data_IF_937792790335
#
_entry.id   IF_937792790335
#
_cell.length_a   1.000
_cell.length_b   1.000
_cell.length_c   1.000
_cell.angle_alpha   90.00
_cell.angle_beta   90.00
_cell.angle_gamma   90.00
#
_symmetry.space_group_name_H-M   'P 1'
#
loop_
_entity.id
_entity.type
_entity.pdbx_description
1 polymer ?
#
# COMPACT_ATOMS: atom_id res chain seq x y z
N UNK A 1 31.64 42.49 -23.93
CA UNK A 1 30.58 42.49 -24.51
C UNK A 1 29.27 41.43 -23.68
N UNK A 2 28.16 42.12 -23.08
CA UNK A 2 27.71 41.25 -21.95
C UNK A 2 26.19 40.75 -22.67
N UNK A 3 26.48 40.74 -24.09
CA UNK A 3 25.39 40.60 -24.82
C UNK A 3 25.74 39.26 -25.88
N UNK A 4 24.69 38.35 -26.41
CA UNK A 4 24.86 36.96 -27.16
C UNK A 4 24.24 37.90 -28.63
N UNK A 5 25.10 37.70 -29.50
CA UNK A 5 24.49 38.36 -30.55
C UNK A 5 23.95 37.14 -31.06
N UNK A 6 22.66 37.69 -32.26
CA UNK A 6 22.01 36.74 -32.91
C UNK A 6 22.50 35.48 -33.14
N UNK A 7 24.11 35.90 -34.38
CA UNK A 7 24.49 35.02 -34.69
C UNK A 7 25.01 33.58 -33.60
N UNK A 8 25.24 34.53 -32.60
CA UNK A 8 25.87 33.17 -31.21
C UNK A 8 24.84 32.68 -30.53
N UNK A 9 23.54 33.22 -30.70
CA UNK A 9 22.36 32.68 -30.10
C UNK A 9 21.81 31.19 -30.96
N UNK A 10 22.14 31.46 -32.45
CA UNK A 10 21.57 30.86 -33.30
C UNK A 10 22.26 29.97 -33.58
N UNK A 11 23.69 29.57 -32.92
CA UNK A 11 24.70 29.11 -33.07
C UNK A 11 24.65 27.79 -31.67
N UNK A 12 23.88 28.26 -30.65
CA UNK A 12 23.72 27.61 -29.53
C UNK A 12 22.34 25.81 -29.49
N UNK A 13 23.30 24.98 -30.06
CA UNK A 13 22.64 23.66 -30.08
C UNK A 13 22.19 22.62 -28.61
N UNK A 14 22.97 23.59 -27.80
CA UNK A 14 23.39 22.75 -26.57
C UNK A 14 23.25 23.31 -25.33
N UNK A 15 22.40 23.21 -24.26
CA UNK A 15 22.09 24.15 -22.82
C UNK A 15 22.25 22.70 -22.18
N UNK A 16 23.47 22.60 -21.13
CA UNK A 16 23.14 21.72 -19.86
C UNK A 16 23.30 23.25 -18.53
N UNK A 17 21.96 23.10 -18.24
CA UNK A 17 22.04 24.35 -16.79
C UNK A 17 21.23 23.31 -15.56
N UNK A 18 21.60 22.14 -15.44
CA UNK A 18 21.51 21.13 -14.32
C UNK A 18 21.72 21.71 -12.84
N UNK A 19 20.98 21.43 -12.16
CA UNK A 19 21.39 21.60 -10.72
C UNK A 19 22.21 22.56 -10.60
N UNK A 20 21.57 23.65 -10.46
CA UNK A 20 22.45 25.48 -10.87
C UNK A 20 21.28 26.42 -9.60
N UNK A 21 20.25 25.58 -9.46
CA UNK A 21 19.09 26.40 -8.18
C UNK A 21 18.46 27.17 -9.26
N UNK A 22 18.05 27.10 -10.48
CA UNK A 22 17.88 28.18 -11.44
C UNK A 22 16.04 27.89 -11.32
N UNK A 23 15.00 28.56 -11.05
CA UNK A 23 13.64 29.43 -10.80
C UNK A 23 13.22 29.73 -11.97
N UNK A 24 13.68 30.10 -12.95
CA UNK A 24 13.44 31.02 -14.54
C UNK A 24 14.45 30.41 -15.32
N UNK A 25 13.74 30.19 -16.67
CA UNK A 25 14.76 30.64 -17.86
C UNK A 25 13.71 30.97 -18.75
N UNK A 26 13.22 32.03 -18.48
CA UNK A 26 13.12 33.17 -19.51
C UNK A 26 14.34 33.52 -20.18
N UNK A 27 13.84 33.64 -21.63
CA UNK A 27 14.87 33.77 -23.06
C UNK A 27 15.09 32.79 -23.52
N UNK A 28 15.28 31.87 -23.01
CA UNK A 28 15.47 29.91 -23.99
C UNK A 28 14.82 30.30 -24.98
N UNK A 29 13.30 30.44 -25.31
CA UNK A 29 13.01 30.71 -26.58
C UNK A 29 13.84 31.54 -27.59
N UNK A 30 14.83 32.29 -27.34
CA UNK A 30 15.85 33.02 -28.67
C UNK A 30 16.24 32.06 -28.97
N UNK A 31 16.87 30.62 -28.56
CA UNK A 31 17.64 29.52 -28.92
C UNK A 31 17.11 28.74 -29.50
N UNK A 32 16.37 29.34 -31.16
CA UNK A 32 15.86 28.34 -31.97
C UNK A 32 16.96 27.35 -33.35
N UNK A 33 17.61 26.89 -32.76
CA UNK A 33 18.90 26.21 -33.25
C UNK A 33 18.58 24.77 -32.01
N UNK A 34 18.25 25.15 -30.56
CA UNK A 34 18.56 24.21 -29.31
C UNK A 34 18.16 22.84 -30.12
N UNK A 35 19.12 22.00 -29.97
CA UNK A 35 18.55 20.62 -29.83
C UNK A 35 18.50 19.69 -28.17
N UNK A 36 19.14 20.12 -27.49
CA UNK A 36 19.41 19.79 -26.54
C UNK A 36 19.38 20.55 -25.49
N UNK A 37 18.18 20.52 -24.71
CA UNK A 37 18.50 21.04 -23.08
C UNK A 37 18.27 20.45 -21.65
N UNK A 38 19.40 20.02 -21.29
CA UNK A 38 18.92 19.97 -19.74
C UNK A 38 18.90 20.69 -18.86
N UNK A 39 17.87 20.73 -18.28
CA UNK A 39 17.53 21.48 -16.86
C UNK A 39 16.75 20.43 -16.01
N UNK A 40 17.19 19.55 -15.54
CA UNK A 40 17.21 18.86 -14.58
C UNK A 40 17.73 19.34 -13.10
N UNK A 41 16.97 19.14 -12.09
CA UNK A 41 16.75 19.08 -10.36
C UNK A 41 17.28 21.01 -10.48
N UNK A 42 16.22 21.65 -10.77
CA UNK A 42 16.47 23.20 -10.60
C UNK A 42 14.67 23.49 -9.87
N UNK A 43 14.53 24.48 -9.49
CA UNK A 43 13.33 25.16 -9.11
C UNK A 43 12.31 26.03 -10.01
N UNK A 44 12.20 24.71 -11.24
CA UNK A 44 11.39 26.01 -12.49
C UNK A 44 9.96 25.28 -12.24
N UNK A 45 8.92 26.62 -12.02
CA UNK A 45 7.62 26.16 -11.95
C UNK A 45 6.85 26.71 -12.99
N UNK A 46 7.61 26.85 -14.38
CA UNK A 46 6.97 26.76 -15.93
C UNK A 46 7.91 26.57 -16.39
N UNK A 47 8.02 26.49 -17.80
CA UNK A 47 8.96 26.20 -18.61
C UNK A 47 8.45 26.27 -20.58
N UNK A 48 8.42 27.51 -21.04
CA UNK A 48 8.55 27.50 -22.46
C UNK A 48 9.58 26.97 -23.01
N UNK A 49 8.81 25.88 -23.99
CA UNK A 49 9.91 25.68 -25.10
C UNK A 49 9.45 25.34 -26.73
N UNK A 50 8.21 26.48 -26.46
CA UNK A 50 7.54 26.08 -27.96
C UNK A 50 7.97 27.22 -29.15
N UNK A 51 9.22 27.40 -29.00
CA UNK A 51 10.12 28.51 -30.09
C UNK A 51 11.40 27.12 -30.26
N UNK A 52 11.64 26.45 -29.21
CA UNK A 52 12.72 25.37 -29.32
C UNK A 52 12.40 24.27 -30.24
N UNK A 53 11.85 24.55 -31.55
CA UNK A 53 11.13 23.55 -32.51
C UNK A 53 12.34 22.57 -33.23
N UNK A 54 13.82 22.72 -32.84
CA UNK A 54 14.55 21.87 -33.25
C UNK A 54 14.84 20.48 -31.73
N UNK A 55 13.98 20.92 -30.46
CA UNK A 55 14.56 19.97 -29.70
C UNK A 55 14.58 18.21 -29.98
N UNK A 56 15.46 17.75 -29.54
CA UNK A 56 15.76 16.11 -29.84
C UNK A 56 15.47 15.63 -28.43
N UNK A 57 16.19 16.15 -27.55
CA UNK A 57 16.20 16.10 -25.74
C UNK A 57 16.03 17.16 -25.41
N UNK A 58 15.08 16.61 -24.36
CA UNK A 58 14.74 17.64 -22.78
C UNK A 58 14.85 16.67 -21.91
N UNK A 59 15.38 16.91 -20.92
CA UNK A 59 15.56 16.72 -19.67
C UNK A 59 15.38 18.02 -18.51
N UNK A 60 14.09 17.90 -18.28
CA UNK A 60 13.58 18.89 -16.81
C UNK A 60 12.84 17.84 -15.72
N UNK A 61 13.87 16.69 -15.40
CA UNK A 61 13.33 16.22 -14.30
C UNK A 61 13.42 16.32 -13.03
N UNK A 62 13.26 16.51 -11.96
CA UNK A 62 13.57 17.52 -10.42
C UNK A 62 12.78 19.04 -10.51
N UNK A 63 11.54 18.79 -10.98
CA UNK A 63 11.60 21.09 -11.28
C UNK A 63 9.82 20.93 -10.16
N UNK A 64 9.25 22.21 -10.38
CA UNK A 64 8.11 22.48 -9.86
C UNK A 64 7.43 22.86 -11.11
N UNK A 65 7.14 21.93 -12.02
CA UNK A 65 6.61 22.09 -13.17
C UNK A 65 4.83 21.38 -13.25
N UNK A 66 3.64 22.53 -13.13
CA UNK A 66 2.67 22.01 -13.14
C UNK A 66 2.21 21.79 -14.48
N UNK A 67 2.40 21.96 -15.49
CA UNK A 67 2.31 21.85 -16.55
C UNK A 67 3.80 21.87 -17.78
N UNK A 68 3.30 20.98 -18.77
CA UNK A 68 4.70 21.18 -19.50
C UNK A 68 3.61 21.27 -21.02
N UNK A 69 4.16 21.76 -22.13
CA UNK A 69 3.19 21.68 -23.33
C UNK A 69 4.83 21.29 -24.34
N UNK A 70 4.78 20.01 -25.24
CA UNK A 70 5.79 19.89 -26.00
C UNK A 70 5.47 19.92 -27.14
N UNK A 71 4.08 20.49 -27.47
CA UNK A 71 3.70 19.78 -28.44
C UNK A 71 4.21 20.64 -30.26
N UNK A 72 5.24 21.26 -29.56
CA UNK A 72 5.62 21.88 -30.73
C UNK A 72 7.45 21.63 -30.97
N UNK A 73 7.54 20.60 -30.46
CA UNK A 73 8.97 20.14 -30.36
C UNK A 73 8.81 18.83 -30.88
N UNK A 74 8.41 18.50 -32.18
CA UNK A 74 8.23 16.96 -32.94
C UNK A 74 9.25 15.96 -33.07
N UNK A 75 10.23 16.97 -32.55
CA UNK A 75 11.65 16.12 -33.16
C UNK A 75 12.06 15.59 -32.02
N UNK A 76 11.14 15.73 -30.80
CA UNK A 76 11.94 14.71 -29.42
C UNK A 76 11.97 13.62 -29.86
N UNK A 77 12.71 12.71 -29.32
CA UNK A 77 13.35 11.37 -29.16
C UNK A 77 13.29 10.94 -27.83
N UNK A 78 13.89 11.83 -26.98
CA UNK A 78 14.37 11.87 -25.42
C UNK A 78 13.00 12.86 -24.51
N UNK A 79 12.32 12.32 -23.67
CA UNK A 79 11.57 13.38 -22.70
C UNK A 79 11.73 12.69 -21.47
N UNK A 80 12.85 13.75 -20.41
CA UNK A 80 12.84 13.43 -19.25
C UNK A 80 11.56 14.45 -18.56
N UNK A 81 10.46 14.17 -17.92
CA UNK A 81 9.87 15.40 -16.97
C UNK A 81 9.22 14.76 -15.85
N UNK A 82 9.63 13.81 -15.16
CA UNK A 82 9.47 13.14 -14.15
C UNK A 82 10.38 14.27 -13.15
N UNK A 83 9.55 13.65 -11.57
CA UNK A 83 9.65 14.70 -10.46
C UNK A 83 9.79 15.82 -10.77
N UNK A 84 8.27 16.08 -10.95
CA UNK A 84 7.35 17.02 -11.03
C UNK A 84 5.89 17.30 -10.79
N UNK A 85 5.35 18.36 -10.59
CA UNK A 85 3.47 18.17 -10.18
C UNK A 85 2.36 18.29 -11.05
N UNK A 86 3.02 17.61 -12.22
CA UNK A 86 2.16 17.55 -14.02
C UNK A 86 0.80 16.50 -13.36
N UNK A 87 -0.40 17.00 -13.74
CA UNK A 87 -1.61 16.71 -13.30
C UNK A 87 -1.85 15.89 -14.85
N UNK A 88 -1.68 16.29 -16.11
CA UNK A 88 -1.45 16.16 -17.32
C UNK A 88 0.06 16.18 -18.11
N UNK A 89 -0.42 15.37 -19.29
CA UNK A 89 0.91 15.22 -20.39
C UNK A 89 0.45 14.96 -21.58
N UNK A 90 0.69 15.71 -22.85
CA UNK A 90 0.19 15.80 -23.79
C UNK A 90 1.64 15.23 -25.14
N UNK A 91 1.60 14.09 -25.16
CA UNK A 91 2.77 13.68 -26.52
C UNK A 91 2.25 13.26 -27.63
N UNK A 92 1.07 13.38 -28.06
CA UNK A 92 0.49 13.38 -29.01
C UNK A 92 0.97 13.25 -30.69
N UNK A 93 1.74 14.54 -30.28
CA UNK A 93 2.76 15.09 -31.27
C UNK A 93 4.08 14.82 -30.98
N UNK A 94 4.72 14.22 -30.84
CA UNK A 94 6.20 13.89 -30.40
C UNK A 94 6.10 12.72 -30.68
N UNK A 95 5.94 12.25 -32.15
CA UNK A 95 5.98 10.56 -32.64
C UNK A 95 7.17 10.09 -32.19
N UNK A 96 8.21 11.01 -32.66
CA UNK A 96 9.70 10.19 -32.92
C UNK A 96 10.33 9.89 -31.37
N UNK A 97 9.62 10.32 -30.11
CA UNK A 97 9.94 9.57 -29.20
C UNK A 97 10.12 8.12 -29.21
N UNK A 98 11.57 7.96 -28.21
CA UNK A 98 11.77 6.06 -28.00
C UNK A 98 12.11 6.36 -26.33
N UNK A 99 12.20 7.11 -25.75
CA UNK A 99 12.07 7.15 -24.44
C UNK A 99 11.52 8.15 -23.97
N UNK A 100 10.31 8.12 -23.13
CA UNK A 100 9.50 8.73 -22.30
C UNK A 100 9.75 8.50 -20.80
N UNK A 101 9.76 9.08 -19.79
CA UNK A 101 9.88 9.46 -18.76
C UNK A 101 9.03 10.11 -18.09
N UNK A 102 8.28 10.15 -16.93
CA UNK A 102 7.17 11.33 -16.36
C UNK A 102 6.89 10.37 -15.05
N UNK A 103 7.58 9.72 -14.80
CA UNK A 103 7.91 9.17 -13.24
C UNK A 103 7.13 9.90 -12.09
N UNK A 104 7.39 9.99 -11.41
CA UNK A 104 6.76 10.86 -10.04
C UNK A 104 5.91 12.57 -10.30
N UNK A 105 4.85 11.73 -10.79
CA UNK A 105 3.94 13.00 -11.11
C UNK A 105 2.36 13.40 -10.41
N UNK A 106 1.51 13.55 -11.41
CA UNK A 106 0.26 13.61 -10.69
C UNK A 106 -0.90 13.18 -11.60
N UNK A 107 -0.27 12.49 -12.90
CA UNK A 107 -0.89 11.94 -13.98
C UNK A 107 -2.24 10.84 -13.19
N UNK A 108 -3.38 11.44 -14.03
CA UNK A 108 -4.61 10.59 -14.10
C UNK A 108 -4.74 9.90 -14.98
N UNK A 109 -4.17 10.36 -16.46
CA UNK A 109 -4.12 9.33 -17.71
C UNK A 109 -3.29 9.51 -18.28
N UNK A 110 -2.50 8.87 -19.46
CA UNK A 110 -1.20 8.80 -20.22
C UNK A 110 -1.92 8.32 -21.14
N UNK A 111 -2.11 8.80 -22.38
CA UNK A 111 -1.63 8.15 -24.31
C UNK A 111 -0.48 8.54 -24.94
N UNK A 112 0.05 7.29 -25.26
CA UNK A 112 1.36 6.90 -25.55
C UNK A 112 0.64 6.56 -26.64
N UNK A 113 -0.71 6.42 -27.59
CA UNK A 113 -0.86 5.37 -28.60
C UNK A 113 -0.32 6.27 -29.74
N UNK A 114 0.22 6.90 -29.87
CA UNK A 114 1.06 8.00 -31.00
C UNK A 114 2.59 7.86 -31.10
N UNK A 115 2.93 7.43 -29.83
CA UNK A 115 4.50 7.39 -29.60
C UNK A 115 4.91 6.03 -29.87
N UNK A 116 4.47 5.84 -31.45
CA UNK A 116 5.05 4.44 -31.19
C UNK A 116 6.42 3.86 -32.23
N UNK A 117 7.44 4.23 -31.59
CA UNK A 117 8.98 4.33 -31.43
C UNK A 117 9.34 4.58 -30.17
N UNK A 118 8.62 4.16 -29.23
CA UNK A 118 8.75 4.00 -28.06
C UNK A 118 9.60 2.61 -27.62
N UNK A 119 10.46 2.68 -26.78
CA UNK A 119 11.54 1.69 -26.62
C UNK A 119 11.46 1.55 -24.98
N UNK A 120 11.21 2.78 -24.47
CA UNK A 120 11.21 2.75 -23.18
C UNK A 120 10.58 3.99 -21.97
N UNK A 121 9.60 3.26 -21.44
CA UNK A 121 7.92 4.09 -20.85
C UNK A 121 8.38 4.02 -19.44
N UNK A 122 9.09 5.13 -18.59
CA UNK A 122 8.76 4.83 -17.07
C UNK A 122 7.35 6.12 -16.64
N UNK A 123 6.46 5.02 -16.33
CA UNK A 123 5.56 6.44 -15.64
C UNK A 123 4.84 6.17 -14.20
N UNK A 124 6.06 4.93 -13.83
CA UNK A 124 5.92 4.66 -12.15
C UNK A 124 5.75 5.92 -11.51
N UNK A 125 5.29 5.42 -9.98
CA UNK A 125 4.51 7.05 -8.97
C UNK A 125 3.47 7.75 -9.80
N UNK A 126 2.66 7.87 -10.41
CA UNK A 126 1.59 8.39 -10.93
C UNK A 126 0.20 7.93 -10.41
N UNK A 127 -0.82 8.18 -10.80
CA UNK A 127 -2.57 8.05 -10.11
C UNK A 127 -3.15 7.30 -11.68
N UNK A 128 -2.00 6.61 -12.30
CA UNK A 128 -3.17 5.76 -13.90
C UNK A 128 -3.76 4.89 -12.70
N UNK A 129 -5.26 5.08 -13.20
CA UNK A 129 -6.09 3.82 -13.21
C UNK A 129 -6.10 2.53 -14.93
N UNK A 130 -5.76 3.31 -15.85
CA UNK A 130 -5.48 2.56 -17.52
C UNK A 130 -4.30 2.93 -17.66
N UNK A 131 -3.77 1.79 -18.50
CA UNK A 131 -2.49 2.18 -19.47
C UNK A 131 -2.14 1.21 -20.69
N UNK A 132 -2.79 2.28 -21.93
CA UNK A 132 -2.52 1.27 -23.31
C UNK A 132 -1.53 1.77 -24.04
N UNK A 133 -0.22 0.25 -23.80
CA UNK A 133 0.36 0.36 -24.75
C UNK A 133 0.37 -0.51 -25.79
N UNK A 134 -0.86 -0.70 -26.62
CA UNK A 134 -0.79 -1.85 -27.43
C UNK A 134 -0.43 -1.55 -28.90
N UNK A 135 -0.02 -0.39 -28.96
CA UNK A 135 0.65 0.65 -30.57
C UNK A 135 1.91 0.88 -30.34
N UNK A 136 2.53 0.42 -28.72
CA UNK A 136 4.42 0.57 -28.55
C UNK A 136 4.57 -1.05 -28.86
N UNK A 137 4.44 -0.99 -29.98
CA UNK A 137 4.98 -2.75 -29.95
C UNK A 137 6.25 -2.88 -29.64
N UNK A 138 7.42 -2.10 -29.65
CA UNK A 138 8.60 -1.97 -29.95
C UNK A 138 9.16 -1.43 -28.68
N UNK A 139 8.12 -1.83 -27.81
CA UNK A 139 8.77 -1.28 -26.12
C UNK A 139 9.10 -2.47 -25.45
N UNK A 140 10.80 -2.03 -24.74
CA UNK A 140 11.48 -3.50 -23.87
C UNK A 140 11.75 -3.18 -22.81
N UNK A 141 11.19 -1.93 -22.30
CA UNK A 141 11.42 -1.60 -21.08
C UNK A 141 10.38 -0.90 -20.95
N UNK A 142 9.21 -1.35 -19.24
CA UNK A 142 8.01 -0.67 -19.38
C UNK A 142 8.46 -0.86 -17.58
N UNK A 143 8.11 0.80 -17.01
CA UNK A 143 7.93 0.29 -15.69
C UNK A 143 6.62 1.93 -15.05
N UNK A 144 5.90 1.21 -14.93
CA UNK A 144 4.23 1.11 -14.11
C UNK A 144 3.89 1.16 -12.76
N UNK A 145 4.54 1.04 -11.83
CA UNK A 145 4.82 0.58 -10.66
C UNK A 145 4.62 1.97 -9.83
N UNK A 146 3.66 1.59 -8.57
CA UNK A 146 2.81 2.95 -8.16
C UNK A 146 2.12 3.51 -8.67
N UNK A 147 0.81 2.84 -9.06
CA UNK A 147 -0.28 3.31 -9.65
C UNK A 147 -1.46 2.71 -9.10
N UNK A 148 -2.76 2.73 -9.97
CA UNK A 148 -4.27 2.91 -9.57
C UNK A 148 -4.50 1.46 -10.42
N UNK A 149 -3.84 1.21 -11.46
CA UNK A 149 -4.00 0.16 -12.38
C UNK A 149 -4.73 -1.22 -12.20
N UNK A 150 -5.72 -1.34 -12.68
CA UNK A 150 -6.38 -2.71 -12.27
C UNK A 150 -6.70 -4.21 -13.54
N UNK A 151 -5.94 -3.22 -14.81
CA UNK A 151 -6.05 -3.98 -15.92
C UNK A 151 -4.39 -3.92 -16.33
N UNK A 152 -3.42 -4.82 -17.03
CA UNK A 152 -2.53 -4.24 -18.08
C UNK A 152 -2.17 -5.35 -18.79
N UNK A 153 -2.62 -5.04 -19.92
CA UNK A 153 -2.17 -6.07 -21.68
C UNK A 153 -1.24 -5.70 -21.88
N UNK A 154 -0.02 -6.52 -22.23
CA UNK A 154 1.13 -6.59 -22.36
C UNK A 154 1.54 -7.41 -23.65
N UNK A 155 0.57 -8.38 -24.29
CA UNK A 155 -0.02 -9.06 -25.46
C UNK A 155 0.80 -8.20 -26.52
N UNK A 156 0.70 -6.94 -26.92
CA UNK A 156 1.10 -6.83 -28.30
C UNK A 156 2.82 -6.06 -27.90
N UNK A 157 3.48 -5.92 -26.83
CA UNK A 157 4.44 -5.61 -26.30
C UNK A 157 5.76 -6.91 -26.44
N UNK A 158 5.75 -7.60 -27.50
CA UNK A 158 6.46 -8.68 -27.79
C UNK A 158 8.31 -8.66 -27.73
N UNK A 159 8.55 -7.66 -27.23
CA UNK A 159 10.02 -7.26 -27.27
C UNK A 159 10.36 -6.71 -25.77
N UNK A 160 9.54 -7.17 -24.91
CA UNK A 160 9.54 -6.71 -23.47
C UNK A 160 10.69 -7.51 -22.92
N UNK A 161 11.56 -6.68 -22.55
CA UNK A 161 12.61 -7.94 -21.75
C UNK A 161 12.48 -7.41 -19.90
N UNK A 162 11.63 -6.01 -19.63
CA UNK A 162 11.90 -5.52 -18.55
C UNK A 162 10.88 -5.30 -18.26
N UNK A 163 9.60 -5.62 -17.45
CA UNK A 163 8.60 -5.03 -16.96
C UNK A 163 8.67 -4.89 -15.17
N UNK A 164 8.00 -3.91 -14.47
CA UNK A 164 7.96 -3.49 -13.14
C UNK A 164 6.25 -2.96 -13.48
N UNK A 165 5.42 -3.87 -12.44
CA UNK A 165 4.18 -3.00 -12.37
C UNK A 165 3.87 -3.64 -11.04
N UNK A 166 4.93 -3.41 -10.10
CA UNK A 166 4.22 -3.52 -8.71
C UNK A 166 3.55 -2.55 -8.05
N UNK A 167 3.32 -2.72 -6.98
CA UNK A 167 2.38 -1.90 -6.34
C UNK A 167 1.15 -1.27 -7.35
N UNK A 168 -0.13 -2.10 -7.76
CA UNK A 168 -0.95 -1.52 -8.65
C UNK A 168 -2.15 -2.84 -7.87
N UNK A 169 -3.21 -2.90 -8.40
CA UNK A 169 -4.57 -3.57 -8.37
C UNK A 169 -4.69 -4.77 -9.44
N UNK A 170 -3.65 -5.16 -9.71
CA UNK A 170 -4.05 -6.28 -10.98
C UNK A 170 -4.16 -7.23 -10.35
N UNK A 171 -5.73 -7.72 -10.88
CA UNK A 171 -6.24 -9.08 -10.73
C UNK A 171 -5.82 -10.05 -11.87
N UNK A 172 -5.20 -9.56 -13.02
CA UNK A 172 -4.63 -11.22 -13.57
C UNK A 172 -3.21 -9.96 -14.02
N UNK A 173 -2.65 -10.95 -14.36
CA UNK A 173 -1.46 -10.80 -15.74
C UNK A 173 -0.96 -11.78 -16.36
N UNK A 174 -1.13 -11.67 -17.95
CA UNK A 174 -0.74 -12.53 -18.95
C UNK A 174 0.46 -12.39 -19.45
N UNK A 175 1.60 -12.95 -19.62
CA UNK A 175 2.89 -12.16 -20.24
C UNK A 175 3.24 -13.66 -21.03
N UNK A 176 2.66 -14.43 -21.80
CA UNK A 176 2.51 -15.85 -22.17
C UNK A 176 3.27 -15.20 -23.74
N UNK A 177 3.14 -14.12 -24.18
CA UNK A 177 3.57 -13.30 -25.18
C UNK A 177 4.95 -12.61 -25.41
N UNK A 178 5.38 -12.65 -24.25
CA UNK A 178 6.35 -12.11 -23.93
C UNK A 178 7.95 -12.42 -23.89
N UNK A 179 8.05 -13.49 -25.09
CA UNK A 179 8.97 -14.39 -24.51
C UNK A 179 10.22 -14.03 -24.46
N UNK A 180 10.36 -12.78 -25.01
CA UNK A 180 11.63 -11.83 -24.64
C UNK A 180 11.69 -11.16 -22.82
N UNK A 181 10.97 -11.48 -22.09
CA UNK A 181 10.81 -10.93 -20.71
C UNK A 181 11.90 -11.66 -20.06
N UNK A 182 12.46 -11.02 -19.27
CA UNK A 182 13.70 -11.67 -18.46
C UNK A 182 13.82 -11.27 -17.27
N UNK A 183 13.34 -9.42 -16.91
CA UNK A 183 12.78 -8.91 -15.48
C UNK A 183 11.67 -8.65 -15.35
N UNK A 184 10.99 -9.66 -14.16
CA UNK A 184 9.44 -9.23 -13.88
C UNK A 184 9.26 -8.91 -12.47
N UNK A 185 8.71 -7.84 -12.12
CA UNK A 185 8.54 -7.46 -10.48
C UNK A 185 6.61 -7.26 -10.46
N UNK A 186 6.26 -7.86 -9.89
CA UNK A 186 4.44 -7.88 -9.99
C UNK A 186 4.15 -7.89 -8.31
N UNK A 187 5.24 -7.50 -7.94
CA UNK A 187 4.61 -7.72 -6.02
C UNK A 187 3.82 -6.66 -5.47
N UNK A 188 2.45 -6.92 -4.07
CA UNK A 188 1.92 -5.88 -4.35
C UNK A 188 0.95 -5.63 -5.32
N UNK A 189 0.03 -6.63 -5.82
CA UNK A 189 -0.89 -6.79 -6.82
C UNK A 189 -2.15 -7.20 -6.05
N UNK A 190 -3.37 -7.84 -6.55
CA UNK A 190 -4.20 -8.81 -6.76
C UNK A 190 -4.44 -9.73 -7.10
N UNK A 191 -3.15 -10.52 -7.82
CA UNK A 191 -2.93 -11.51 -8.78
C UNK A 191 -3.54 -13.21 -7.84
N UNK A 192 -3.93 -13.86 -8.67
CA UNK A 192 -4.25 -15.14 -8.29
C UNK A 192 -3.41 -16.46 -8.61
N UNK A 193 -2.74 -16.32 -9.80
CA UNK A 193 -1.96 -17.12 -10.78
C UNK A 193 -1.24 -16.49 -11.68
N UNK A 194 0.29 -16.82 -11.93
CA UNK A 194 1.13 -16.14 -13.04
C UNK A 194 1.49 -17.11 -13.54
N UNK A 195 1.62 -17.20 -14.82
CA UNK A 195 2.72 -18.33 -15.78
C UNK A 195 3.34 -17.41 -16.68
N UNK A 196 4.97 -18.05 -16.43
CA UNK A 196 6.24 -17.43 -17.00
C UNK A 196 6.54 -18.48 -18.06
N UNK A 197 6.02 -19.76 -18.14
CA UNK A 197 6.92 -20.73 -19.13
C UNK A 197 6.88 -20.60 -20.48
N UNK A 198 6.31 -19.16 -20.77
CA UNK A 198 7.11 -19.28 -22.33
C UNK A 198 7.91 -17.82 -22.24
N UNK A 199 8.33 -17.11 -21.25
CA UNK A 199 8.92 -15.95 -20.82
C UNK A 199 10.39 -16.84 -20.67
N UNK A 200 11.79 -15.60 -20.95
CA UNK A 200 12.72 -15.69 -20.36
C UNK A 200 13.06 -15.40 -19.09
N UNK A 201 12.22 -15.42 -18.10
CA UNK A 201 12.49 -14.96 -16.91
C UNK A 201 13.23 -15.13 -15.79
N UNK A 202 14.12 -14.73 -16.07
CA UNK A 202 15.06 -15.09 -14.79
C UNK A 202 15.05 -14.31 -13.37
N UNK A 203 14.80 -13.07 -13.56
CA UNK A 203 14.54 -12.55 -12.18
C UNK A 203 12.91 -12.29 -12.34
N UNK A 204 12.40 -13.31 -11.51
CA UNK A 204 10.86 -12.86 -10.73
C UNK A 204 10.88 -12.56 -9.28
N UNK A 205 10.05 -11.62 -9.44
CA UNK A 205 9.27 -11.11 -7.88
C UNK A 205 7.80 -11.00 -8.10
N UNK A 206 7.48 -11.72 -7.02
CA UNK A 206 5.55 -11.74 -7.31
C UNK A 206 5.23 -12.17 -5.67
N UNK A 207 5.56 -10.99 -4.99
CA UNK A 207 4.94 -11.42 -3.55
C UNK A 207 3.84 -10.47 -3.16
N UNK A 208 3.06 -10.66 -1.82
CA UNK A 208 2.49 -9.63 -1.25
C UNK A 208 1.25 -9.51 -2.60
N UNK A 209 0.90 -10.35 -3.10
CA UNK A 209 -0.69 -10.69 -3.86
C UNK A 209 -1.66 -11.29 -3.07
N UNK A 210 -2.92 -9.97 -3.25
CA UNK A 210 -3.89 -10.68 -1.87
C UNK A 210 -4.99 -10.15 -2.62
N UNK A 211 -5.54 -11.63 -3.50
CA UNK A 211 -6.98 -11.25 -3.47
C UNK A 211 -8.29 -11.32 -2.76
N UNK A 212 -9.14 -10.73 -3.22
CA UNK A 212 -10.21 -10.60 -1.94
C UNK A 212 -11.16 -11.26 -2.79
N UNK A 213 -11.77 -12.79 -1.79
CA UNK A 213 -12.84 -13.33 -1.73
C UNK A 213 -13.95 -13.21 -1.07
N UNK A 214 -15.50 -13.48 -1.71
CA UNK A 214 -16.45 -13.83 -0.67
C UNK A 214 -16.68 -14.88 -0.28
N UNK A 215 -17.08 -15.92 0.77
CA UNK A 215 -17.50 -17.19 0.92
C UNK A 215 -18.79 -17.23 1.22
N UNK A 216 -19.48 -18.46 0.83
CA UNK A 216 -20.58 -19.06 1.14
C UNK A 216 -20.85 -19.17 2.69
N UNK A 217 -22.38 -19.15 3.15
CA UNK A 217 -22.10 -19.40 4.28
C UNK A 217 -22.07 -20.74 5.30
N UNK A 218 -21.43 -22.27 4.49
CA UNK A 218 -21.06 -23.08 4.68
C UNK A 218 -19.31 -22.70 4.67
N UNK A 219 -18.62 -22.06 4.50
CA UNK A 219 -17.41 -21.05 4.25
C UNK A 219 -16.74 -21.84 2.84
N UNK A 220 -17.73 -21.82 2.10
CA UNK A 220 -17.11 -22.69 0.76
C UNK A 220 -17.04 -21.40 -0.38
N UNK A 221 -16.00 -21.87 -1.36
CA UNK A 221 -15.63 -20.74 -2.33
C UNK A 221 -15.24 -21.72 -3.94
N UNK A 222 -15.68 -20.94 -4.79
CA UNK A 222 -15.57 -21.88 -5.46
C UNK A 222 -14.15 -21.24 -6.73
N UNK A 223 -13.39 -21.80 -6.58
CA UNK A 223 -12.05 -21.59 -7.45
C UNK A 223 -11.81 -21.54 -8.89
N UNK A 224 -12.94 -21.90 -9.08
CA UNK A 224 -13.12 -21.82 -10.92
C UNK A 224 -13.36 -20.40 -11.17
N UNK A 225 -13.78 -19.48 -10.13
CA UNK A 225 -14.16 -17.95 -10.20
C UNK A 225 -13.07 -16.82 -10.54
N UNK A 226 -12.25 -17.58 -9.64
CA UNK A 226 -10.47 -16.90 -9.66
C UNK A 226 -10.35 -16.25 -11.07
N UNK A 227 -10.16 -14.83 -11.34
CA UNK A 227 -9.10 -14.60 -12.23
C UNK A 227 -7.85 -14.88 -12.77
N UNK A 228 -7.42 -14.91 -13.99
CA UNK A 228 -5.98 -14.90 -14.19
C UNK A 228 -5.99 -16.38 -15.07
N UNK A 229 -7.09 -17.11 -15.44
CA UNK A 229 -6.79 -18.35 -15.21
C UNK A 229 -6.04 -19.43 -15.03
N UNK A 230 -6.92 -18.99 -13.50
CA UNK A 230 -6.00 -19.98 -12.56
C UNK A 230 -6.97 -21.58 -12.73
N UNK A 231 -5.49 -22.25 -12.19
CA UNK A 231 -5.44 -23.40 -12.32
C UNK A 231 -5.42 -24.24 -11.09
N UNK A 232 -6.60 -25.00 -10.61
CA UNK A 232 -6.49 -25.69 -9.05
C UNK A 232 -5.10 -26.54 -9.44
N UNK A 233 -5.21 -27.55 -10.40
CA UNK A 233 -3.69 -28.33 -10.45
C UNK A 233 -2.17 -27.87 -10.03
N UNK A 234 -2.09 -26.65 -10.46
CA UNK A 234 -0.86 -25.81 -10.47
C UNK A 234 -0.40 -25.66 -9.17
N UNK A 235 -1.38 -26.02 -8.02
CA UNK A 235 -1.66 -25.23 -6.49
C UNK A 235 -1.11 -26.31 -5.20
N UNK A 236 -0.57 -25.86 -4.62
CA UNK A 236 0.21 -26.87 -3.37
C UNK A 236 0.35 -25.91 -2.37
N UNK A 237 0.32 -26.64 -1.18
CA UNK A 237 0.67 -25.83 0.43
C UNK A 237 -0.13 -25.22 0.89
N UNK A 238 -1.91 -25.31 0.36
CA UNK A 238 -2.68 -25.12 1.08
C UNK A 238 -2.88 -24.88 2.50
N UNK A 239 -2.92 -23.58 2.98
CA UNK A 239 -3.04 -23.13 4.54
C UNK A 239 -3.98 -22.46 4.69
N UNK A 240 -5.35 -22.46 5.69
CA UNK A 240 -5.85 -21.66 6.76
C UNK A 240 -7.07 -22.36 5.56
N UNK A 241 -6.93 -23.39 4.55
CA UNK A 241 -8.44 -24.27 4.16
C UNK A 241 -7.80 -25.38 3.38
N UNK A 242 -8.53 -25.82 3.24
CA UNK A 242 -8.53 -27.53 2.53
C UNK A 242 -9.47 -27.65 1.00
N UNK A 243 -8.77 -27.59 0.25
CA UNK A 243 -9.38 -27.72 -1.75
C UNK A 243 -9.91 -29.50 -1.51
N UNK A 244 -11.18 -29.60 -2.19
CA UNK A 244 -11.27 -30.63 -2.95
C UNK A 244 -11.85 -30.27 -4.53
N UNK A 245 -11.42 -31.03 -5.36
CA UNK A 245 -11.92 -30.00 -6.48
C UNK A 245 -11.06 -28.53 -6.72
N UNK A 246 -12.53 -27.99 -7.42
CA UNK A 246 -12.22 -26.35 -6.92
C UNK A 246 -13.05 -25.92 -6.05
N UNK A 247 -13.08 -26.97 -4.95
CA UNK A 247 -14.14 -26.20 -3.28
C UNK A 247 -12.98 -26.01 -2.86
N UNK A 248 -12.85 -24.45 -2.45
CA UNK A 248 -12.16 -24.39 -1.15
C UNK A 248 -13.00 -24.48 -0.34
N UNK A 249 -12.77 -24.89 0.85
CA UNK A 249 -13.28 -24.95 2.61
C UNK A 249 -12.38 -24.32 3.34
N UNK A 250 -13.00 -22.95 3.88
CA UNK A 250 -11.79 -22.30 4.82
C UNK A 250 -12.33 -22.77 6.25
N UNK A 251 -10.95 -22.68 7.05
CA UNK A 251 -11.28 -23.10 8.29
C UNK A 251 -11.49 -22.49 9.05
N UNK A 252 -12.24 -22.65 10.34
CA UNK A 252 -12.98 -22.00 11.37
C UNK A 252 -11.72 -21.15 11.51
N UNK A 253 -11.97 -19.77 12.03
CA UNK A 253 -11.18 -18.22 12.69
C UNK A 253 -10.36 -18.27 11.73
N UNK A 254 -10.09 -18.58 10.28
CA UNK A 254 -9.32 -18.03 9.51
C UNK A 254 -10.04 -16.64 8.75
N UNK A 255 -9.18 -15.49 8.42
CA UNK A 255 -9.82 -14.48 7.50
C UNK A 255 -8.74 -14.43 6.36
N UNK A 256 -8.04 -15.32 6.37
CA UNK A 256 -7.26 -15.74 5.02
C UNK A 256 -6.65 -16.91 4.58
N UNK A 257 -6.50 -17.57 3.28
CA UNK A 257 -5.87 -19.03 3.24
C UNK A 257 -4.75 -17.98 2.70
N UNK A 258 -3.66 -18.96 2.22
CA UNK A 258 -2.51 -19.01 1.37
C UNK A 258 -2.08 -20.53 0.78
N UNK A 259 -1.70 -19.94 -0.64
CA UNK A 259 -1.32 -20.93 -1.29
C UNK A 259 0.22 -21.07 -2.34
N UNK A 260 0.35 -22.27 -2.60
CA UNK A 260 2.14 -22.07 -3.82
C UNK A 260 1.02 -22.38 -4.97
N UNK A 261 2.07 -21.71 -6.05
CA UNK A 261 1.19 -21.76 -7.54
C UNK A 261 2.24 -22.10 -7.91
N UNK A 262 2.19 -23.37 -9.28
CA UNK A 262 3.48 -23.14 -10.47
C UNK A 262 3.52 -22.21 -11.42
N UNK A 263 4.54 -21.30 -11.00
CA UNK A 263 4.36 -20.55 -12.08
C UNK A 263 5.05 -20.97 -13.58
N UNK A 264 5.56 -21.94 -13.79
CA UNK A 264 6.45 -22.79 -14.58
C UNK A 264 7.21 -22.80 -14.42
N UNK A 265 8.57 -23.48 -15.19
CA UNK A 265 10.46 -23.32 -14.77
C UNK A 265 10.84 -23.82 -13.56
N UNK A 266 10.34 -24.50 -12.93
CA UNK A 266 10.62 -25.00 -11.39
C UNK A 266 10.22 -23.55 -11.00
N UNK A 267 9.42 -22.65 -10.94
CA UNK A 267 9.45 -21.46 -10.13
C UNK A 267 8.00 -21.74 -9.16
N UNK A 268 7.64 -21.78 -8.25
CA UNK A 268 6.28 -21.61 -7.32
C UNK A 268 6.19 -19.70 -6.42
N UNK A 269 5.16 -19.21 -6.80
CA UNK A 269 5.22 -17.93 -6.07
C UNK A 269 3.60 -18.53 -4.87
N UNK A 270 3.46 -17.78 -3.89
CA UNK A 270 3.06 -17.83 -2.79
C UNK A 270 1.86 -16.52 -2.67
N UNK A 271 0.46 -16.81 -3.32
CA UNK A 271 -0.33 -15.77 -2.90
C UNK A 271 -1.78 -16.18 -2.16
N UNK A 272 -2.55 -15.10 -1.88
CA UNK A 272 -3.48 -15.21 -0.19
C UNK A 272 -4.71 -14.32 -0.85
N UNK A 273 -5.63 -15.30 -0.45
CA UNK A 273 -6.67 -15.10 -0.34
C UNK A 273 -7.21 -14.90 0.86
N UNK A 274 -8.12 -13.60 0.82
CA UNK A 274 -8.53 -12.70 1.61
C UNK A 274 -9.95 -12.59 1.95
N UNK A 275 -10.66 -13.45 3.03
CA UNK A 275 -12.32 -12.59 2.88
C UNK A 275 -12.68 -11.51 2.96
N UNK A 276 -14.00 -11.14 2.92
CA UNK A 276 -14.32 -9.82 3.05
C UNK A 276 -15.84 -10.14 2.99
N UNK A 277 -16.90 -9.41 4.07
CA UNK A 277 -17.99 -9.34 3.74
C UNK A 277 -19.16 -10.51 4.61
N UNK A 278 -18.91 -11.49 4.50
CA UNK A 278 -19.95 -12.50 5.60
C UNK A 278 -19.60 -13.01 6.92
N UNK A 279 -18.92 -12.52 7.57
CA UNK A 279 -18.01 -12.64 8.94
C UNK A 279 -19.04 -11.46 10.01
N UNK A 280 -19.00 -11.97 11.29
CA UNK A 280 -19.65 -11.17 12.28
C UNK A 280 -18.72 -10.15 12.58
N UNK A 281 -19.27 -8.93 12.56
CA UNK A 281 -18.26 -7.93 13.02
C UNK A 281 -18.09 -8.06 14.77
N UNK A 282 -16.94 -8.67 15.10
CA UNK A 282 -16.29 -8.71 16.20
C UNK A 282 -15.30 -7.03 17.32
N UNK A 283 -16.16 -6.31 16.61
CA UNK A 283 -15.31 -4.98 16.96
C UNK A 283 -15.61 -4.85 18.64
N UNK A 284 -16.80 -4.86 18.98
CA UNK A 284 -17.67 -5.25 20.42
C UNK A 284 -16.86 -6.05 21.00
N UNK A 285 -16.18 -7.54 20.72
CA UNK A 285 -15.89 -8.37 21.57
C UNK A 285 -14.19 -7.96 21.65
N UNK A 286 -14.13 -7.58 20.75
CA UNK A 286 -12.18 -7.35 20.93
C UNK A 286 -12.29 -5.87 21.91
N UNK A 287 -13.19 -4.93 21.88
CA UNK A 287 -13.03 -3.79 22.99
C UNK A 287 -13.02 -4.40 24.21
N UNK A 288 -14.36 -5.10 24.30
CA UNK A 288 -14.37 -5.82 25.53
C UNK A 288 -13.60 -6.63 26.21
N UNK A 289 -12.74 -7.33 25.37
CA UNK A 289 -11.62 -8.02 26.08
C UNK A 289 -10.40 -7.06 26.25
N UNK A 290 -10.23 -6.09 25.69
CA UNK A 290 -9.61 -4.96 25.72
C UNK A 290 -9.69 -4.44 26.90
N UNK A 291 -10.89 -4.09 27.49
CA UNK A 291 -11.37 -3.87 28.49
C UNK A 291 -10.99 -4.51 29.85
N UNK A 292 -11.13 -5.78 29.69
CA UNK A 292 -11.14 -6.97 30.56
C UNK A 292 -9.59 -6.98 30.84
N UNK A 293 -8.49 -6.92 30.00
CA UNK A 293 -7.46 -7.04 30.15
C UNK A 293 -6.71 -5.60 30.63
N UNK A 294 -7.13 -4.69 30.58
CA UNK A 294 -6.81 -3.58 31.28
C UNK A 294 -6.84 -3.78 32.66
N UNK A 295 -7.82 -4.07 33.22
CA UNK A 295 -8.06 -4.54 34.65
C UNK A 295 -6.84 -5.12 35.27
N UNK A 296 -6.61 -4.65 36.70
CA UNK A 296 -5.87 -5.53 37.26
C UNK A 296 -6.45 -6.25 38.01
N UNK A 297 -6.34 -7.78 38.11
CA UNK A 297 -7.07 -8.81 38.87
C UNK A 297 -6.82 -8.88 40.04
N UNK A 298 -5.57 -8.57 40.39
CA UNK A 298 -5.09 -8.43 41.81
C UNK A 298 -6.35 -7.90 43.00
N UNK A 299 -6.39 -6.66 42.43
CA UNK A 299 -7.41 -5.57 42.77
C UNK A 299 -9.40 -6.50 43.30
N UNK A 300 -9.72 -7.44 43.10
CA UNK A 300 -11.15 -7.86 42.78
C UNK A 300 -11.27 -9.06 43.43
N UNK A 301 -12.10 -9.00 44.35
CA UNK A 301 -12.49 -10.47 44.98
C UNK A 301 -12.22 -12.17 44.32
N UNK A 302 -13.11 -11.69 42.78
CA UNK A 302 -13.33 -12.80 42.28
C UNK A 302 -13.02 -12.03 40.92
N UNK A 303 -11.91 -13.00 39.85
CA UNK A 303 -11.85 -12.12 38.26
C UNK A 303 -12.20 -14.13 37.53
N UNK A 304 -12.98 -14.83 37.76
CA UNK A 304 -12.95 -16.14 37.46
C UNK A 304 -13.93 -15.59 36.53
N UNK A 305 -15.05 -15.06 36.78
CA UNK A 305 -15.84 -14.73 35.88
C UNK A 305 -15.67 -14.11 34.68
N UNK A 306 -14.68 -13.26 34.57
CA UNK A 306 -14.29 -12.23 33.26
C UNK A 306 -13.18 -13.43 32.39
N UNK A 307 -12.24 -13.80 33.16
CA UNK A 307 -11.45 -14.77 32.39
C UNK A 307 -12.35 -16.27 31.77
N UNK A 308 -13.72 -16.77 32.32
CA UNK A 308 -14.17 -17.36 31.70
C UNK A 308 -15.01 -16.93 30.23
N UNK A 309 -15.48 -15.83 30.67
CA UNK A 309 -16.15 -14.91 29.37
C UNK A 309 -15.08 -14.69 28.52
N UNK A 310 -13.81 -14.23 28.60
CA UNK A 310 -13.09 -14.21 27.32
C UNK A 310 -12.67 -15.36 26.76
N UNK A 311 -12.60 -16.52 27.44
CA UNK A 311 -11.77 -17.71 27.06
C UNK A 311 -13.18 -18.43 26.00
N UNK A 312 -14.09 -18.31 26.53
CA UNK A 312 -15.54 -18.82 25.79
C UNK A 312 -15.74 -17.93 24.52
N UNK A 313 -15.26 -16.69 24.07
CA UNK A 313 -15.38 -16.55 22.51
C UNK A 313 -14.96 -17.07 21.77
N UNK A 314 -16.14 -17.47 20.30
CA UNK A 314 -15.20 -18.02 19.15
C UNK A 314 -15.55 -17.29 18.15
N UNK A 315 -14.57 -17.67 17.80
CA UNK A 315 -13.85 -16.69 15.91
C UNK A 315 -14.39 -17.29 15.29
N UNK A 316 -14.52 -16.34 14.22
CA UNK A 316 -15.08 -17.14 12.63
C UNK A 316 -16.52 -17.39 12.42
N UNK A 317 -17.52 -16.46 13.04
CA UNK A 317 -18.94 -16.66 12.97
C UNK A 317 -19.04 -16.12 11.96
N UNK A 318 -20.31 -16.26 11.11
CA UNK A 318 -20.97 -15.64 10.24
C UNK A 318 -21.51 -14.14 10.24
N UNK A 319 -22.10 -13.58 9.50
CA UNK A 319 -22.71 -12.33 9.50
C UNK A 319 -24.17 -12.25 10.04
N UNK A 320 -25.02 -13.62 9.64
CA UNK A 320 -26.36 -14.43 10.40
C UNK A 320 -25.96 -14.27 11.59
N UNK A 321 -24.85 -14.85 12.12
CA UNK A 321 -24.81 -15.02 14.12
C UNK A 321 -24.64 -13.76 14.32
N UNK A 322 -24.35 -12.75 13.76
CA UNK A 322 -24.07 -11.27 14.55
C UNK A 322 -24.56 -11.12 16.39
N UNK A 323 -26.06 -11.91 16.30
CA UNK A 323 -26.45 -11.59 17.55
C UNK A 323 -25.94 -12.06 18.57
N UNK A 324 -25.24 -13.72 18.26
CA UNK A 324 -24.21 -14.34 18.71
C UNK A 324 -22.81 -13.94 19.21
N UNK A 325 -22.17 -12.96 18.14
CA UNK A 325 -21.15 -12.23 18.56
C UNK A 325 -21.73 -11.21 19.59
N UNK A 326 -22.63 -10.22 19.25
CA UNK A 326 -23.18 -9.58 20.08
C UNK A 326 -23.17 -10.20 21.98
N UNK A 327 -23.73 -11.43 21.98
CA UNK A 327 -23.83 -12.36 23.39
C UNK A 327 -22.59 -12.12 24.27
N UNK A 328 -21.61 -12.59 22.89
CA UNK A 328 -19.76 -12.46 23.55
C UNK A 328 -19.81 -11.51 24.28
N UNK A 329 -19.58 -10.35 23.19
CA UNK A 329 -19.10 -9.36 24.03
C UNK A 329 -20.20 -9.12 25.51
N UNK A 330 -21.30 -8.85 25.01
CA UNK A 330 -21.59 -8.35 26.49
C UNK A 330 -21.80 -9.04 27.77
N UNK A 331 -21.52 -10.87 27.33
CA UNK A 331 -21.40 -11.61 28.62
C UNK A 331 -20.04 -10.90 28.98
N UNK A 332 -19.07 -10.44 28.49
CA UNK A 332 -17.47 -9.94 28.73
C UNK A 332 -17.70 -8.70 29.53
N UNK A 333 -19.05 -8.07 29.19
CA UNK A 333 -19.04 -6.85 29.87
C UNK A 333 -19.80 -6.90 31.20
N UNK A 334 -21.16 -7.68 31.01
CA UNK A 334 -21.85 -8.43 32.14
C UNK A 334 -20.84 -9.09 33.61
N UNK A 335 -19.70 -9.57 33.09
CA UNK A 335 -18.94 -10.06 34.34
C UNK A 335 -18.05 -9.10 34.58
N UNK A 336 -17.18 -7.89 33.58
CA UNK A 336 -16.36 -6.69 34.06
C UNK A 336 -17.65 -6.34 35.41
N UNK A 337 -18.59 -6.11 34.73
CA UNK A 337 -20.10 -4.88 35.52
C UNK A 337 -19.88 -5.70 37.03
N UNK A 338 -19.98 -6.75 37.06
CA UNK A 338 -20.00 -7.58 38.11
C UNK A 338 -18.77 -7.85 38.98
N UNK A 339 -17.88 -7.49 38.82
CA UNK A 339 -16.46 -7.67 39.98
C UNK A 339 -16.78 -6.79 40.94
N UNK A 340 -16.16 -7.23 41.80
CA UNK A 340 -16.25 -6.27 43.16
C UNK A 340 -14.84 -6.29 43.91
N UNK A 341 -14.32 -5.18 44.01
CA UNK A 341 -13.47 -4.74 44.82
C UNK A 341 -12.73 -5.39 46.26
N UNK A 342 -11.71 -5.99 46.43
CA UNK A 342 -11.11 -6.63 47.74
C UNK A 342 -11.68 -5.36 48.29
N UNK A 343 -11.61 -5.82 49.75
CA UNK A 343 -11.93 -5.09 51.22
C UNK A 343 -10.62 -4.54 50.94
N UNK A 344 -10.76 -3.09 51.62
CA UNK A 344 -9.34 -2.47 52.32
C UNK A 344 -8.76 -2.96 53.12
N UNK A 345 -7.42 -3.37 53.14
CA UNK A 345 -6.57 -3.93 54.06
C UNK A 345 -6.23 -2.84 55.69
N UNK A 346 -7.25 -3.56 56.59
CA UNK A 346 -7.05 -2.07 57.63
C UNK A 346 -5.91 -2.64 58.82
N UNK A 347 -5.30 -3.95 58.59
CA UNK A 347 -4.64 -4.92 59.43
C UNK A 347 -3.18 -3.59 60.22
N UNK A 348 -2.32 -2.22 59.12
CA UNK A 348 -1.92 -1.05 59.95
C UNK A 348 -2.68 -0.44 60.65
N UNK A 349 -3.81 0.05 60.17
CA UNK A 349 -4.51 0.77 61.07
C UNK A 349 -4.80 -0.14 61.99
N UNK A 350 -5.18 -0.74 62.28
CA UNK A 350 -5.65 -1.65 63.72
C UNK A 350 -4.37 -1.77 64.43
N UNK A 351 -3.08 -1.96 64.23
CA UNK A 351 -2.13 -2.28 64.80
C UNK A 351 -1.99 -0.18 65.10
N UNK A 352 -2.03 0.40 64.75
CA UNK A 352 -2.15 1.75 64.96
C UNK A 352 -3.09 2.09 66.14
N UNK A 353 -4.04 1.34 65.90
CA UNK A 353 -5.25 1.43 66.98
C UNK A 353 -4.79 1.47 68.31
N UNK A 354 -4.35 -0.25 67.92
CA UNK A 354 -4.05 -0.81 68.61
C UNK A 354 -2.69 0.09 70.05
N UNK A 355 -1.79 0.00 69.17
CA UNK A 355 -0.91 1.12 69.57
C UNK A 355 -1.42 2.31 70.79
N UNK A 356 -2.20 3.08 70.32
CA UNK A 356 -2.54 3.93 70.67
C UNK A 356 -3.60 3.98 72.13
N UNK A 357 -4.26 2.88 71.74
CA UNK A 357 -4.87 2.35 73.11
C UNK A 357 -4.20 1.90 74.20
N UNK A 358 -2.88 1.34 74.11
CA UNK A 358 -1.94 0.75 75.07
C UNK A 358 -1.42 2.10 75.93
N UNK A 359 -1.66 3.16 75.25
CA UNK A 359 -1.09 4.38 76.22
C UNK A 359 -1.81 4.62 77.10
N UNK A 360 -1.22 5.14 78.13
CA UNK A 360 -1.87 5.61 79.70
C UNK A 360 -2.31 7.04 79.25
N UNK A 361 -3.10 7.59 79.21
CA UNK A 361 -3.58 8.74 78.99
C UNK A 361 -3.09 9.71 80.04
N UNK A 362 -2.70 9.46 81.11
CA UNK A 362 -2.15 10.20 81.83
C UNK A 362 -0.87 10.67 82.08
N UNK A 363 0.06 10.24 81.30
CA UNK A 363 1.00 10.07 80.93
C UNK A 363 1.46 11.09 80.31
N UNK A 364 0.81 11.89 79.38
CA UNK A 364 0.37 13.12 78.69
C UNK A 364 -0.54 13.86 78.75
N UNK A 365 0.48 15.39 78.42
CA UNK A 365 -0.38 16.58 78.97
C UNK A 365 -1.51 16.98 77.96
N UNK A 366 -1.33 16.55 76.67
CA UNK A 366 -2.45 16.38 76.00
C UNK A 366 -2.44 15.14 74.56
N UNK A 367 -4.14 14.63 75.02
CA UNK A 367 -3.88 13.26 74.62
C UNK A 367 -4.98 13.29 73.07
N UNK A 368 -5.71 14.77 73.16
CA UNK A 368 -6.47 15.14 72.14
C UNK A 368 -6.47 14.88 70.60
N UNK A 369 -5.61 14.81 70.53
CA UNK A 369 -4.92 14.70 68.69
C UNK A 369 -5.20 13.05 68.22
N UNK A 370 -4.74 11.76 69.59
CA UNK A 370 -4.57 10.84 69.39
C UNK A 370 -5.85 10.18 69.09
N UNK A 371 -6.81 10.56 70.51
CA UNK A 371 -8.13 10.22 70.32
C UNK A 371 -8.61 10.54 68.62
N UNK A 372 -8.63 12.06 68.89
CA UNK A 372 -9.26 12.43 67.46
C UNK A 372 -8.88 11.59 66.18
N UNK A 373 -7.66 10.85 66.31
CA UNK A 373 -7.13 10.65 64.80
C UNK A 373 -7.53 8.94 65.05
N UNK A 374 -7.80 8.39 66.12
CA UNK A 374 -8.31 6.71 66.18
C UNK A 374 -10.13 7.22 65.77
N UNK A 375 -10.80 7.98 66.32
CA UNK A 375 -12.58 8.30 66.05
C UNK A 375 -12.59 8.57 64.59
N UNK A 376 -11.33 9.51 63.95
CA UNK A 376 -11.70 9.61 62.49
C UNK A 376 -11.51 8.22 61.30
N UNK A 377 -11.66 7.34 62.19
CA UNK A 377 -10.95 6.07 61.08
C UNK A 377 -12.48 5.40 60.34
N UNK A 378 -12.62 5.64 59.04
CA UNK A 378 -14.02 5.18 58.38
C UNK A 378 -13.57 4.11 58.21
N UNK A 379 -14.32 3.14 57.90
CA UNK A 379 -14.19 1.62 57.68
C UNK A 379 -15.74 1.82 56.50
N UNK A 380 -15.25 1.13 55.52
CA UNK A 380 -16.36 1.19 54.13
C UNK A 380 -16.31 0.23 54.04
#
# INVERSE_FOLDING_TARGET
DNYLSDTEINAVESINCADKGISDLTGISHFTALETLNCFDNQLTSLDVSKNTALIYLDCYGNQLTSLDVSKNTALTYLDCGRNQLTSLDVSKDTALTELDCRSNQLTKLDVSKNTALTELDCRSNQLTKLDVSKNTVLTTLYCWDNQLTKLDVSKNTALTDLACYNNQLTSLDVSKNTALTYLDCDNNQLTSLDISNTNTDNLTCRDNIYQIVVDNDRTFDLSTLPGNFDVAKTSDWSGGKVSGNTLTVESGKDTVTYKYDCGKGRSVTFTLKFVGLFADYTKVDEAIAKANALNKDDYKDFTGVEAAVNAVVRGKNITEQSEVDAMAKAIEDAIAALQYKDADYTKVDEAIAKANALNKDDYKDFSAVDSAVNAVVRG
#
